data_IF_029674069078
#
_entry.id   IF_029674069078
#
_cell.length_a   1.000
_cell.length_b   1.000
_cell.length_c   1.000
_cell.angle_alpha   90.00
_cell.angle_beta   90.00
_cell.angle_gamma   90.00
#
_symmetry.space_group_name_H-M   'P 1'
#
loop_
_entity.id
_entity.type
_entity.pdbx_description
1 polymer ?
#
# COMPACT_ATOMS: atom_id res chain seq x y z
N UNK A 1 -45.59 17.80 -4.07
CA UNK A 1 -44.35 17.85 -3.76
C UNK A 1 -43.12 17.21 -4.28
N UNK A 2 -42.38 17.81 -5.33
CA UNK A 2 -41.37 17.78 -6.07
C UNK A 2 -40.36 16.91 -5.63
N UNK A 3 -39.62 16.72 -6.24
CA UNK A 3 -38.40 15.74 -5.69
C UNK A 3 -37.15 16.30 -5.62
N UNK A 4 -36.13 16.24 -5.22
CA UNK A 4 -35.10 17.14 -4.85
C UNK A 4 -34.26 16.85 -6.31
N UNK A 5 -33.82 17.85 -6.71
CA UNK A 5 -32.75 18.04 -7.97
C UNK A 5 -31.53 16.69 -7.61
N UNK A 6 -31.42 15.95 -8.68
CA UNK A 6 -30.07 15.05 -8.32
C UNK A 6 -28.88 15.68 -8.42
N UNK A 7 -27.91 15.99 -7.32
CA UNK A 7 -26.56 16.52 -7.53
C UNK A 7 -26.09 15.91 -8.63
N UNK A 8 -25.21 16.09 -9.89
CA UNK A 8 -24.36 15.74 -10.55
C UNK A 8 -23.19 15.11 -9.77
N UNK A 9 -22.60 13.81 -9.49
CA UNK A 9 -22.11 12.43 -9.09
C UNK A 9 -20.72 13.16 -9.67
N UNK A 10 -19.92 14.20 -8.33
CA UNK A 10 -18.59 14.24 -8.67
C UNK A 10 -17.76 13.01 -8.62
N UNK A 11 -17.07 12.73 -10.18
CA UNK A 11 -16.06 11.45 -9.95
C UNK A 11 -15.10 11.83 -8.75
N UNK A 12 -16.00 10.70 -7.72
CA UNK A 12 -14.49 10.38 -6.50
C UNK A 12 -13.37 10.05 -7.06
N UNK A 13 -12.34 10.78 -6.57
CA UNK A 13 -10.42 10.67 -7.27
C UNK A 13 -10.08 9.09 -6.97
N UNK A 14 -10.77 8.53 -8.32
CA UNK A 14 -9.95 6.84 -7.65
C UNK A 14 -8.96 6.96 -6.63
N UNK A 15 -8.80 5.56 -6.60
CA UNK A 15 -8.00 5.47 -5.29
C UNK A 15 -6.19 5.59 -5.30
N UNK A 16 -5.75 6.86 -5.57
CA UNK A 16 -3.82 7.37 -5.82
C UNK A 16 -4.26 7.94 -4.40
N UNK A 17 -4.98 7.74 -3.09
CA UNK A 17 -4.48 9.03 -2.22
C UNK A 17 -3.40 8.31 -1.44
N UNK A 18 -2.29 8.20 -2.26
CA UNK A 18 -0.62 8.95 -1.79
C UNK A 18 -0.98 10.47 -1.35
N UNK A 19 -0.94 10.36 0.26
CA UNK A 19 -0.72 11.69 0.94
C UNK A 19 0.34 12.21 0.33
N UNK A 20 -0.09 13.58 0.08
CA UNK A 20 1.05 14.61 -0.68
C UNK A 20 2.21 14.32 0.61
N UNK A 21 3.48 13.39 0.51
CA UNK A 21 4.61 13.50 1.66
C UNK A 21 5.12 14.90 1.95
N UNK A 22 3.80 15.29 3.84
CA UNK A 22 4.10 16.41 3.83
C UNK A 22 5.65 17.33 4.40
N UNK A 23 6.57 15.66 4.96
CA UNK A 23 7.80 15.72 5.12
C UNK A 23 9.12 15.51 3.85
N UNK A 24 9.00 15.68 3.10
CA UNK A 24 10.11 15.93 1.99
C UNK A 24 11.22 16.10 2.36
N UNK A 25 11.43 16.66 3.46
CA UNK A 25 13.00 17.22 3.86
C UNK A 25 13.57 16.03 4.78
N UNK A 26 12.98 15.13 5.46
CA UNK A 26 13.50 14.22 6.23
C UNK A 26 12.99 12.70 5.20
N UNK A 27 11.80 12.50 5.11
CA UNK A 27 11.45 11.80 4.21
C UNK A 27 11.36 11.74 2.75
N UNK A 28 12.06 11.53 2.05
CA UNK A 28 12.07 11.60 0.54
C UNK A 28 11.02 10.52 -0.03
N UNK A 29 10.18 10.95 -0.94
CA UNK A 29 9.47 9.81 -1.68
C UNK A 29 10.18 8.53 -1.94
N UNK A 30 9.45 7.03 -1.03
CA UNK A 30 9.88 5.94 -0.77
C UNK A 30 9.19 5.04 -1.44
N UNK A 31 9.53 4.71 -2.74
CA UNK A 31 8.57 3.60 -3.37
C UNK A 31 8.41 1.86 -2.58
N UNK A 32 9.42 2.18 -1.46
CA UNK A 32 9.91 0.83 -0.78
C UNK A 32 8.79 0.23 0.09
N UNK A 33 7.98 -0.29 0.29
CA UNK A 33 7.53 -0.21 2.01
C UNK A 33 8.34 -1.58 2.62
N UNK A 34 8.44 -1.15 3.98
CA UNK A 34 9.31 -2.09 4.54
C UNK A 34 7.87 -2.44 5.51
N UNK A 35 7.99 -3.66 5.99
CA UNK A 35 7.05 -4.65 6.72
C UNK A 35 7.64 -5.56 7.69
N UNK A 36 8.35 -4.95 8.71
CA UNK A 36 8.87 -5.82 10.36
C UNK A 36 7.32 -6.36 10.94
N UNK A 37 8.21 -7.30 12.09
CA UNK A 37 7.58 -7.89 12.96
C UNK A 37 6.41 -8.74 12.25
N UNK A 38 6.86 -10.14 10.93
CA UNK A 38 5.71 -10.79 10.49
C UNK A 38 6.14 -11.82 11.40
N UNK A 39 4.91 -12.71 11.88
CA UNK A 39 4.80 -14.37 12.18
C UNK A 39 6.17 -14.63 11.32
N UNK A 40 6.72 -16.01 12.23
CA UNK A 40 7.32 -17.19 11.55
C UNK A 40 6.68 -17.98 10.56
N UNK A 41 5.18 -17.77 10.75
CA UNK A 41 4.73 -18.91 9.87
C UNK A 41 4.02 -17.80 8.68
N UNK A 42 4.33 -16.70 7.93
CA UNK A 42 3.75 -15.79 7.06
C UNK A 42 3.94 -16.55 5.80
N UNK A 43 2.70 -16.63 5.22
CA UNK A 43 2.71 -16.89 4.21
C UNK A 43 3.14 -15.45 2.55
N UNK A 44 4.03 -15.96 2.41
CA UNK A 44 4.36 -15.32 1.15
C UNK A 44 3.62 -15.19 -0.49
N UNK A 45 2.79 -16.44 -0.35
CA UNK A 45 1.68 -16.09 -1.62
C UNK A 45 0.70 -14.90 -1.13
N UNK A 46 -0.23 -15.29 0.42
CA UNK A 46 -0.44 -13.88 0.91
C UNK A 46 -0.46 -13.09 0.77
N UNK A 47 0.79 -12.50 1.20
CA UNK A 47 1.51 -11.10 1.23
C UNK A 47 0.99 -10.79 -0.63
N UNK A 48 1.96 -11.60 -1.30
CA UNK A 48 1.65 -11.05 -2.36
C UNK A 48 0.53 -11.11 -3.43
N UNK A 49 -0.62 -12.19 -3.15
CA UNK A 49 -1.94 -11.71 -3.16
C UNK A 49 -2.48 -10.16 -3.12
N UNK A 50 -1.83 -9.89 -1.37
CA UNK A 50 -2.58 -8.57 -1.12
C UNK A 50 -2.08 -7.44 -1.35
N UNK A 51 -0.71 -7.51 -2.08
CA UNK A 51 -0.10 -6.24 -2.64
C UNK A 51 -0.03 -6.11 -3.93
N UNK A 52 0.18 -7.45 -4.72
CA UNK A 52 0.35 -7.12 -5.81
C UNK A 52 -1.00 -6.63 -6.88
N UNK A 53 -2.27 -6.66 -5.84
CA UNK A 53 -3.25 -6.22 -6.43
C UNK A 53 -3.38 -4.26 -6.66
N UNK A 54 -2.24 -3.77 -5.89
CA UNK A 54 -1.70 -2.27 -5.62
C UNK A 54 -1.29 -1.78 -6.89
N UNK A 55 -1.57 -0.42 -7.71
CA UNK A 55 -0.73 -0.28 -8.46
C UNK A 55 0.51 0.36 -8.23
N UNK A 56 1.55 -0.10 -9.07
CA UNK A 56 2.94 -0.02 -8.70
C UNK A 56 3.62 -0.92 -8.04
N UNK A 57 3.28 -2.08 -7.99
CA UNK A 57 3.66 -3.28 -7.55
C UNK A 57 4.49 -3.95 -8.25
N UNK A 58 6.16 -3.90 -8.16
CA UNK A 58 7.42 -4.28 -8.88
C UNK A 58 7.60 -5.65 -8.36
N UNK A 59 7.89 -5.45 -7.12
CA UNK A 59 8.38 -6.85 -6.73
C UNK A 59 8.44 -6.85 -4.98
N UNK A 60 8.38 -8.09 -4.61
CA UNK A 60 8.25 -8.11 -3.38
C UNK A 60 9.56 -9.54 -2.74
N UNK A 61 10.01 -8.82 -1.23
CA UNK A 61 11.03 -10.05 -0.56
C UNK A 61 11.23 -10.17 0.47
N UNK A 62 10.48 -11.73 1.00
CA UNK A 62 10.49 -11.94 2.62
C UNK A 62 11.69 -12.41 2.93
N UNK A 63 12.11 -12.15 3.93
CA UNK A 63 13.21 -11.97 4.51
C UNK A 63 13.14 -12.89 6.03
N UNK A 64 13.30 -13.83 6.00
CA UNK A 64 13.26 -14.34 7.10
C UNK A 64 14.37 -14.72 8.04
N UNK A 65 14.81 -14.19 9.06
CA UNK A 65 16.06 -14.67 10.31
C UNK A 65 15.40 -14.82 11.73
N UNK A 66 16.38 -15.78 12.22
CA UNK A 66 16.74 -16.10 13.48
C UNK A 66 15.30 -15.40 14.88
N UNK A 67 15.17 -14.52 14.35
CA UNK A 67 14.08 -13.36 15.21
C UNK A 67 13.59 -12.63 14.89
N UNK A 68 13.54 -12.86 13.63
CA UNK A 68 12.66 -11.72 12.59
C UNK A 68 12.13 -11.66 11.51
N UNK A 69 10.71 -11.99 11.32
CA UNK A 69 10.49 -11.93 9.44
C UNK A 69 10.23 -10.22 9.36
N UNK A 70 10.98 -9.96 8.08
CA UNK A 70 10.16 -8.69 7.17
C UNK A 70 10.22 -9.11 5.72
N UNK A 71 9.35 -8.22 5.56
CA UNK A 71 9.22 -8.58 3.95
C UNK A 71 9.11 -6.28 3.10
N UNK A 72 10.24 -6.76 2.00
CA UNK A 72 10.54 -5.54 1.16
C UNK A 72 9.53 -5.57 0.11
N UNK A 73 8.44 -4.35 -0.04
CA UNK A 73 8.11 -4.19 -1.66
C UNK A 73 8.05 -3.26 -2.10
N UNK A 74 8.47 -3.19 -3.48
CA UNK A 74 9.09 -2.15 -4.40
C UNK A 74 7.20 -2.12 -4.88
N UNK A 75 7.11 -0.59 -5.22
CA UNK A 75 5.71 -0.29 -5.69
C UNK A 75 6.86 0.45 -7.11
#
# INVERSE_FOLDING_TARGET
MAPPPALPATPLPAHSSYMPVQNTKDNPPCNTLFIGNLGENINEEELRGLFSMQPGFKQMKVLRQERHTVCFIEF
#
